data_IF_630264161438
#
_entry.id   IF_630264161438
#
_cell.length_a   1.000
_cell.length_b   1.000
_cell.length_c   1.000
_cell.angle_alpha   90.00
_cell.angle_beta   90.00
_cell.angle_gamma   90.00
#
_symmetry.space_group_name_H-M   'P 1'
#
loop_
_entity.id
_entity.type
_entity.pdbx_description
1 polymer ?
#
# COMPACT_ATOMS: atom_id res chain seq x y z
N UNK A 1 22.21 -0.28 -13.67
CA UNK A 1 21.05 0.92 -13.88
C UNK A 1 20.59 0.63 -12.63
N UNK A 2 19.71 2.16 -12.34
CA UNK A 2 19.14 2.30 -10.94
C UNK A 2 18.07 1.83 -10.78
N UNK A 3 17.83 0.92 -9.82
CA UNK A 3 16.44 0.82 -10.19
C UNK A 3 15.63 1.34 -9.67
N UNK A 4 14.24 2.11 -10.02
CA UNK A 4 13.48 2.85 -9.81
C UNK A 4 12.74 2.49 -8.39
N UNK A 5 12.38 3.82 -7.49
CA UNK A 5 11.99 3.52 -6.56
C UNK A 5 10.72 2.82 -6.38
N UNK A 6 9.47 3.12 -6.94
CA UNK A 6 8.44 2.22 -7.43
C UNK A 6 8.71 0.74 -7.67
N UNK A 7 9.53 0.30 -8.30
CA UNK A 7 9.92 -1.42 -8.39
C UNK A 7 10.44 -1.39 -6.67
N UNK A 8 11.55 -0.73 -6.70
CA UNK A 8 11.27 -1.59 -4.90
C UNK A 8 10.03 -1.49 -4.06
N UNK A 9 9.42 -0.47 -4.52
CA UNK A 9 7.87 -0.79 -4.07
C UNK A 9 7.18 -1.94 -3.96
N UNK A 10 7.31 -2.31 -5.22
CA UNK A 10 6.13 -3.11 -5.92
C UNK A 10 6.75 -4.75 -5.30
N UNK A 11 7.95 -4.68 -5.44
CA UNK A 11 8.76 -5.92 -5.22
C UNK A 11 9.08 -6.05 -3.77
N UNK A 12 8.82 -5.14 -2.52
CA UNK A 12 8.54 -4.89 -1.39
C UNK A 12 7.20 -5.75 -1.04
N UNK A 13 6.18 -4.89 -2.27
CA UNK A 13 4.79 -5.08 -1.95
C UNK A 13 4.19 -7.39 -2.27
N UNK A 14 5.02 -7.25 -3.16
CA UNK A 14 4.85 -8.96 -3.90
C UNK A 14 5.67 -9.40 -2.82
N UNK A 15 6.59 -9.56 -2.28
CA UNK A 15 7.38 -10.13 -1.11
C UNK A 15 6.23 -10.32 0.36
N UNK A 16 5.31 -8.84 0.61
CA UNK A 16 4.51 -9.52 1.66
C UNK A 16 3.35 -10.33 1.29
N UNK A 17 2.86 -9.95 -0.17
CA UNK A 17 1.74 -10.76 -0.55
C UNK A 17 1.95 -12.17 -1.03
N UNK A 18 2.85 -12.59 -0.79
CA UNK A 18 3.65 -13.83 -1.09
C UNK A 18 3.59 -14.76 0.20
N UNK A 19 3.83 -13.88 1.53
CA UNK A 19 4.04 -14.54 2.65
C UNK A 19 2.16 -15.19 3.17
N UNK A 20 1.39 -14.55 2.36
CA UNK A 20 -0.13 -15.25 2.68
C UNK A 20 -0.52 -14.68 4.00
N UNK A 21 0.22 -14.28 4.82
CA UNK A 21 -0.52 -13.85 6.31
C UNK A 21 -0.94 -12.77 5.74
N UNK A 22 -2.45 -12.89 6.09
CA UNK A 22 -3.25 -11.85 6.22
C UNK A 22 -2.57 -10.17 7.03
N UNK A 23 -2.72 -10.92 8.50
CA UNK A 23 -2.23 -10.07 9.57
C UNK A 23 -0.75 -8.99 8.79
N UNK A 24 0.37 -9.64 8.22
CA UNK A 24 1.31 -8.74 7.85
C UNK A 24 0.98 -8.04 6.24
N UNK A 25 0.13 -8.51 5.51
CA UNK A 25 -0.65 -7.75 4.31
C UNK A 25 -1.71 -6.54 5.11
N UNK A 26 -2.23 -6.89 6.02
CA UNK A 26 -3.00 -5.38 6.47
C UNK A 26 -2.11 -4.71 7.16
N UNK A 27 -0.59 -4.74 7.40
CA UNK A 27 0.33 -3.82 7.98
C UNK A 27 1.29 -3.00 6.73
N UNK A 28 1.17 -3.55 5.67
CA UNK A 28 1.82 -3.16 4.34
C UNK A 28 1.49 -2.02 3.93
N UNK A 29 0.34 -1.59 4.19
CA UNK A 29 -0.04 -0.16 3.77
C UNK A 29 1.31 1.09 4.78
N UNK A 30 1.14 0.98 6.05
CA UNK A 30 1.65 1.33 6.94
C UNK A 30 3.31 1.09 6.81
N UNK A 31 3.47 0.06 6.51
CA UNK A 31 5.15 -0.44 6.16
C UNK A 31 5.28 0.51 4.90
N UNK A 32 4.70 1.06 3.85
CA UNK A 32 5.12 1.19 2.76
C UNK A 32 5.38 2.67 2.93
N UNK A 33 4.17 3.31 3.85
CA UNK A 33 4.07 4.76 3.87
C UNK A 33 5.68 5.34 4.86
N UNK A 34 5.79 4.24 5.95
CA UNK A 34 7.09 4.50 7.26
C UNK A 34 8.43 4.44 5.98
N UNK A 35 8.38 3.26 5.29
CA UNK A 35 9.83 2.95 4.55
C UNK A 35 10.25 3.84 3.37
N UNK A 36 8.94 4.81 2.51
CA UNK A 36 9.30 5.52 1.64
C UNK A 36 8.38 6.93 1.90
N UNK A 37 8.92 7.61 3.20
CA UNK A 37 7.94 8.83 3.85
C UNK A 37 7.76 10.20 2.70
N UNK A 38 8.97 10.17 2.17
CA UNK A 38 9.24 11.51 0.91
C UNK A 38 8.56 10.85 -0.29
N UNK A 39 7.97 9.65 -0.38
CA UNK A 39 7.54 9.34 -1.86
C UNK A 39 6.25 9.89 -2.12
N UNK A 40 5.41 10.40 -3.24
CA UNK A 40 4.56 10.71 -3.77
C UNK A 40 3.26 9.56 -2.85
N UNK A 41 2.20 9.72 -2.07
CA UNK A 41 1.57 8.54 -1.28
C UNK A 41 0.73 7.95 -2.45
N UNK A 42 0.34 8.33 -3.39
CA UNK A 42 -0.21 7.44 -4.62
C UNK A 42 1.17 6.31 -5.39
N UNK A 43 2.06 6.42 -5.09
CA UNK A 43 2.96 5.09 -5.10
C UNK A 43 2.76 4.06 -4.78
N UNK A 44 2.36 4.58 -3.48
CA UNK A 44 1.32 3.15 -2.51
C UNK A 44 0.20 2.37 -2.71
N UNK A 45 -0.53 3.05 -3.92
CA UNK A 45 -1.71 2.30 -3.77
C UNK A 45 -1.18 1.92 -5.60
N UNK A 46 -0.28 2.38 -6.46
CA UNK A 46 0.06 1.88 -7.19
C UNK A 46 0.73 0.57 -7.33
N UNK A 47 1.77 0.30 -6.41
CA UNK A 47 2.79 -0.40 -5.90
C UNK A 47 2.48 -2.14 -5.24
N UNK A 48 1.09 -2.04 -4.77
CA UNK A 48 -0.21 -2.48 -3.84
C UNK A 48 -0.84 -3.15 -5.06
N UNK A 49 -1.45 -2.23 -6.04
CA UNK A 49 -2.47 -2.70 -7.30
C UNK A 49 -1.64 -4.12 -7.98
N UNK A 50 -0.51 -3.22 -8.43
CA UNK A 50 0.33 -3.87 -9.34
C UNK A 50 1.04 -5.14 -8.78
N UNK A 51 1.63 -5.54 -7.23
CA UNK A 51 1.84 -6.49 -6.68
C UNK A 51 0.56 -7.92 -6.33
N UNK A 52 -0.71 -7.08 -6.39
CA UNK A 52 -1.89 -7.91 -6.33
C UNK A 52 -1.96 -8.23 -7.66
N UNK A 53 -2.45 -7.83 -8.71
CA UNK A 53 -2.26 -7.93 -10.33
C UNK A 53 -0.91 -9.20 -10.28
N UNK A 54 -0.05 -9.14 -9.99
CA UNK A 54 1.27 -10.11 -10.16
C UNK A 54 1.08 -11.30 -9.55
N UNK A 55 0.55 -11.78 -8.42
CA UNK A 55 0.04 -12.36 -7.33
C UNK A 55 -1.33 -13.19 -8.25
N UNK A 56 -2.37 -12.79 -8.65
CA UNK A 56 -3.05 -13.24 -9.48
C UNK A 56 -3.30 -13.99 -10.77
N UNK A 57 -2.23 -13.48 -11.88
CA UNK A 57 -2.00 -13.83 -12.72
C UNK A 57 -0.64 -14.77 -12.40
N UNK A 58 0.15 -15.31 -11.62
CA UNK A 58 1.17 -15.72 -11.20
C UNK A 58 0.55 -17.26 -10.48
N UNK A 59 -0.05 -17.09 -9.34
CA UNK A 59 -0.17 -18.38 -8.51
C UNK A 59 -1.96 -18.86 -8.34
N UNK A 60 -2.28 -19.67 -8.90
CA UNK A 60 -3.64 -19.84 -9.16
C UNK A 60 -4.20 -20.98 -7.52
N UNK A 61 -3.85 -20.65 -6.49
CA UNK A 61 -4.64 -20.82 -5.44
C UNK A 61 -5.39 -20.38 -4.66
N UNK A 62 -6.21 -20.89 -3.67
CA UNK A 62 -7.13 -20.09 -3.41
C UNK A 62 -6.90 -19.01 -2.24
N UNK A 63 -5.67 -19.11 -1.31
CA UNK A 63 -4.70 -18.26 -0.53
C UNK A 63 -4.64 -17.02 -1.42
N UNK A 64 -3.62 -17.57 -2.44
CA UNK A 64 -3.11 -16.44 -3.29
C UNK A 64 -4.09 -15.24 -4.28
N UNK A 65 -5.35 -16.47 -4.14
CA UNK A 65 -6.77 -15.07 -4.50
C UNK A 65 -7.18 -14.36 -3.74
N UNK A 66 -6.97 -15.01 -2.07
CA UNK A 66 -7.47 -13.90 -1.25
C UNK A 66 -6.69 -12.98 -0.86
N UNK A 67 -5.07 -13.09 -0.71
CA UNK A 67 -4.58 -12.24 -0.64
C UNK A 67 -3.91 -10.64 -1.99
N UNK A 68 -4.59 -11.43 -2.89
CA UNK A 68 -4.76 -10.52 -4.14
C UNK A 68 -6.07 -9.65 -3.65
N UNK A 69 -7.64 -10.30 -3.53
CA UNK A 69 -8.24 -9.62 -3.18
C UNK A 69 -8.06 -8.65 -1.84
N UNK A 70 -7.68 -8.84 -0.47
CA UNK A 70 -6.93 -8.52 0.26
C UNK A 70 -6.16 -6.93 0.01
N UNK A 71 -5.18 -6.90 -1.34
CA UNK A 71 -4.25 -6.02 -1.32
C UNK A 71 -4.76 -5.10 -2.06
N UNK A 72 -6.18 -5.54 -3.31
CA UNK A 72 -6.68 -4.77 -3.90
C UNK A 72 -7.87 -3.47 -3.46
N UNK A 73 -8.20 -4.33 -2.21
CA UNK A 73 -8.87 -3.38 -0.84
C UNK A 73 -8.02 -2.56 -0.89
N UNK A 74 -7.12 -2.55 0.53
CA UNK A 74 -6.50 -1.47 0.93
C UNK A 74 -5.77 -0.59 -0.13
N UNK A 75 -5.46 -1.04 -1.41
CA UNK A 75 -5.46 0.01 -2.32
C UNK A 75 -5.93 0.73 -2.55
N UNK A 76 -7.20 0.34 -2.23
CA UNK A 76 -8.92 1.20 -2.85
C UNK A 76 -8.92 2.27 -1.59
N UNK A 77 -8.59 1.76 -0.62
CA UNK A 77 -8.66 2.50 0.73
C UNK A 77 -7.69 3.36 1.24
N UNK A 78 -6.49 3.22 0.63
CA UNK A 78 -5.40 4.10 0.53
C UNK A 78 -5.48 5.33 -0.10
N UNK A 79 -5.94 4.93 -1.36
CA UNK A 79 -6.47 5.83 -2.68
C UNK A 79 -7.37 7.03 -1.91
N UNK A 80 -8.26 6.49 -1.10
CA UNK A 80 -9.07 7.11 -0.32
C UNK A 80 -8.58 7.95 0.24
N UNK A 81 -7.81 7.71 1.49
CA UNK A 81 -6.77 8.49 2.56
C UNK A 81 -6.68 9.48 1.54
N UNK A 82 -5.40 8.88 0.64
CA UNK A 82 -4.72 9.98 -0.10
C UNK A 82 -5.72 11.06 -0.86
N UNK A 83 -6.76 10.60 -0.92
CA UNK A 83 -7.58 12.16 -1.72
C UNK A 83 -8.28 12.89 -0.55
N UNK A 84 -8.25 12.06 0.43
CA UNK A 84 -8.81 13.13 1.63
C UNK A 84 -7.41 14.03 2.19
N UNK A 85 -6.52 13.37 2.20
CA UNK A 85 -5.66 14.44 2.59
C UNK A 85 -4.92 15.43 1.22
N UNK A 86 -5.19 15.40 0.25
CA UNK A 86 -5.28 16.30 -0.54
C UNK A 86 -5.96 17.30 -0.91
N UNK A 87 -7.50 16.94 -0.75
CA UNK A 87 -8.53 17.96 -0.53
C UNK A 87 -8.32 18.65 0.85
N UNK A 88 -7.48 17.98 2.05
CA UNK A 88 -6.96 19.00 3.26
C UNK A 88 -6.10 20.00 2.54
N UNK A 89 -5.30 20.16 1.44
CA UNK A 89 -4.81 20.97 1.23
C UNK A 89 -3.10 20.68 0.95
N UNK A 90 -2.70 18.87 1.24
CA UNK A 90 -1.34 18.56 1.32
C UNK A 90 -1.36 17.74 -0.21
N UNK A 91 -0.75 18.68 -1.27
CA UNK A 91 -0.79 18.44 -2.95
C UNK A 91 1.00 18.91 -3.54
N UNK A 92 0.80 17.66 -3.66
CA UNK A 92 1.02 16.22 -3.90
C UNK A 92 1.42 15.54 -2.41
N UNK A 93 0.22 14.84 -1.68
CA UNK A 93 0.05 14.04 -0.90
C UNK A 93 1.64 12.90 -0.68
N UNK A 94 2.13 12.90 0.27
CA UNK A 94 3.50 12.03 0.53
C UNK A 94 2.85 10.70 1.98
N UNK A 95 3.74 9.94 2.15
CA UNK A 95 4.01 8.94 2.70
C UNK A 95 3.78 9.75 4.40
N UNK A 96 4.47 10.61 4.23
CA UNK A 96 4.92 11.30 5.52
C UNK A 96 3.63 11.65 6.25
N UNK A 97 2.39 12.32 5.41
CA UNK A 97 1.11 13.03 5.58
C UNK A 97 0.17 12.03 5.74
N UNK A 98 0.37 11.14 4.91
CA UNK A 98 -0.35 9.71 5.67
C UNK A 98 -0.21 9.05 6.98
N UNK A 99 0.81 8.99 7.31
CA UNK A 99 1.24 8.91 8.98
C UNK A 99 0.84 9.90 9.80
N UNK A 100 0.40 11.05 9.71
CA UNK A 100 -0.35 12.10 10.26
C UNK A 100 -1.36 12.36 10.19
N UNK A 101 -2.22 12.04 8.93
CA UNK A 101 -3.76 11.78 8.47
C UNK A 101 -4.12 10.83 9.68
N UNK A 102 -3.60 9.38 9.60
CA UNK A 102 -4.08 8.49 10.35
C UNK A 102 -3.81 8.74 11.99
N UNK A 103 -2.91 9.48 12.28
CA UNK A 103 -2.61 9.57 14.10
C UNK A 103 -3.72 10.51 14.09
N UNK A 104 -4.40 11.52 13.55
CA UNK A 104 -4.98 12.37 13.93
C UNK A 104 -6.66 12.27 13.54
N UNK A 105 -6.74 11.37 12.40
CA UNK A 105 -8.40 11.45 11.56
C UNK A 105 -8.90 10.12 11.48
N UNK A 106 -8.26 9.19 10.73
CA UNK A 106 -8.81 7.69 10.73
C UNK A 106 -7.53 6.74 10.94
N UNK A 107 -7.02 6.26 12.21
CA UNK A 107 -6.46 5.38 12.57
C UNK A 107 -6.34 3.87 12.10
N UNK A 108 -7.44 3.43 11.23
CA UNK A 108 -7.75 2.22 10.39
C UNK A 108 -6.33 1.54 10.47
N UNK A 109 -4.90 2.03 9.29
CA UNK A 109 -4.06 1.53 9.41
C UNK A 109 -3.02 1.58 10.26
N UNK A 110 -3.28 2.58 11.61
CA UNK A 110 -2.34 1.92 12.52
C UNK A 110 -2.88 0.64 13.68
N UNK A 111 -3.95 0.53 13.69
CA UNK A 111 -4.83 -0.47 14.54
C UNK A 111 -5.15 -1.98 14.14
N UNK A 112 -4.17 -1.97 12.88
CA UNK A 112 -4.81 -2.81 11.79
C UNK A 112 -3.58 -4.37 11.93
#
# INVERSE_FOLDING_TARGET
>A
MRQATIDLMIEFAVASLATEDHRRIRKLVRELAHVWPNEPALSIAFAITSAASTIEDMVDTPDSTKSAQLAFRLAALVAADIYAVQEMGQVPAKGQDLMHFWRRVDPYFLDV
#
